data_IF_329501865503
#
_entry.id   IF_329501865503
#
_cell.length_a   1.000
_cell.length_b   1.000
_cell.length_c   1.000
_cell.angle_alpha   90.00
_cell.angle_beta   90.00
_cell.angle_gamma   90.00
#
_symmetry.space_group_name_H-M   'P 1'
#
loop_
_entity.id
_entity.type
_entity.pdbx_description
1 polymer ?
#
# COMPACT_ATOMS: atom_id res chain seq x y z
N UNK A 1 2.52 -20.21 -4.35
CA UNK A 1 2.22 -18.84 -4.42
C UNK A 1 2.13 -17.67 -3.89
N UNK A 2 3.15 -16.89 -3.61
CA UNK A 2 2.64 -15.39 -2.12
C UNK A 2 2.06 -14.89 -3.05
N UNK A 3 0.84 -14.26 -2.97
CA UNK A 3 0.32 -13.49 -3.69
C UNK A 3 0.45 -11.71 -2.93
N UNK A 4 1.44 -11.02 -3.73
CA UNK A 4 1.95 -9.86 -3.41
C UNK A 4 0.86 -9.05 -2.76
N UNK A 5 -0.27 -9.04 -3.77
CA UNK A 5 -1.49 -7.76 -3.24
C UNK A 5 -1.55 -8.43 -2.08
N UNK A 6 -1.95 -9.54 -1.32
CA UNK A 6 -1.90 -9.91 0.02
C UNK A 6 -1.24 -9.54 1.39
N UNK A 7 0.29 -9.92 0.62
CA UNK A 7 1.56 -9.57 1.54
C UNK A 7 1.38 -8.20 1.60
N UNK A 8 1.03 -7.28 0.47
CA UNK A 8 0.80 -5.80 0.65
C UNK A 8 0.13 -5.28 1.80
N UNK A 9 -1.47 -5.87 1.47
CA UNK A 9 -2.87 -5.72 2.66
C UNK A 9 -2.27 -5.74 3.70
N UNK A 10 -1.78 -7.10 4.14
CA UNK A 10 -1.74 -7.46 5.83
C UNK A 10 -0.51 -6.75 6.39
N UNK A 11 0.61 -6.54 5.65
CA UNK A 11 1.59 -5.16 6.03
C UNK A 11 1.11 -4.04 5.88
N UNK A 12 0.51 -3.66 4.79
CA UNK A 12 -0.13 -2.42 5.22
C UNK A 12 -0.85 -1.93 6.14
N UNK A 13 -1.75 -2.72 6.90
CA UNK A 13 -2.71 -3.04 8.48
C UNK A 13 -1.88 -3.04 9.41
N UNK A 14 -0.85 -3.53 8.99
CA UNK A 14 0.61 -3.75 10.49
C UNK A 14 1.20 -2.33 10.06
N UNK A 15 1.06 -1.56 9.21
CA UNK A 15 2.67 -0.62 9.37
C UNK A 15 3.33 -1.06 9.30
N UNK A 16 3.53 -2.14 8.63
CA UNK A 16 5.10 -2.67 8.47
C UNK A 16 5.44 -2.86 6.85
N UNK A 17 5.06 -1.46 5.91
CA UNK A 17 5.16 -1.62 4.92
C UNK A 17 6.68 -1.55 4.19
N UNK A 18 7.70 -1.03 5.08
CA UNK A 18 8.92 -0.84 4.91
C UNK A 18 9.62 -2.63 4.77
N UNK A 19 8.36 -3.41 5.17
CA UNK A 19 9.26 -4.88 5.43
C UNK A 19 8.96 -5.77 4.05
N UNK A 20 8.28 -4.84 3.11
CA UNK A 20 7.88 -5.18 1.51
C UNK A 20 9.02 -4.86 0.60
N UNK A 21 10.03 -3.71 1.30
CA UNK A 21 11.08 -3.04 0.03
C UNK A 21 12.31 -3.90 0.16
N UNK A 22 12.59 -4.21 -0.80
CA UNK A 22 13.79 -5.24 -1.56
C UNK A 22 14.93 -4.84 -0.55
N UNK A 23 15.28 -5.96 0.25
CA UNK A 23 16.46 -5.99 1.01
C UNK A 23 17.74 -6.20 0.08
N UNK A 24 17.99 -6.74 -1.09
CA UNK A 24 18.81 -6.52 -1.68
C UNK A 24 19.00 -5.30 -3.11
N UNK A 25 18.35 -4.47 -2.60
CA UNK A 25 18.55 -3.35 -3.32
C UNK A 25 19.30 -1.97 -2.47
N UNK A 26 20.26 -1.67 -2.63
CA UNK A 26 20.60 -0.53 -2.00
C UNK A 26 19.90 0.49 -1.89
N UNK A 27 19.71 1.09 -3.04
CA UNK A 27 19.10 2.30 -3.31
C UNK A 27 17.63 1.97 -2.42
N UNK A 28 16.77 1.20 -3.21
CA UNK A 28 15.45 1.02 -2.30
C UNK A 28 15.73 0.49 -0.70
N UNK A 29 16.67 -0.01 -0.25
CA UNK A 29 16.83 0.29 1.09
C UNK A 29 17.24 1.63 1.90
N UNK A 30 18.13 2.55 0.70
CA UNK A 30 18.24 4.11 1.16
C UNK A 30 17.13 4.81 1.24
N UNK A 31 16.43 4.70 0.16
CA UNK A 31 14.86 5.27 -0.73
C UNK A 31 13.84 4.67 0.43
N UNK A 32 13.90 4.19 0.96
CA UNK A 32 12.69 2.88 1.70
C UNK A 32 11.46 3.81 1.88
N UNK A 33 11.72 4.78 2.64
CA UNK A 33 10.64 5.63 2.76
C UNK A 33 9.83 6.46 1.83
N UNK A 34 10.52 6.70 0.18
CA UNK A 34 9.98 7.25 -0.56
C UNK A 34 9.65 5.72 -1.17
N UNK A 35 9.60 4.58 -1.25
CA UNK A 35 9.29 3.02 -1.97
C UNK A 35 7.79 2.98 -1.19
N UNK A 36 7.72 3.47 0.52
CA UNK A 36 6.29 3.07 1.09
C UNK A 36 5.91 4.22 0.76
N UNK A 37 6.13 5.45 0.34
CA UNK A 37 4.99 6.96 0.03
C UNK A 37 4.33 6.03 -1.47
N UNK A 38 5.12 5.93 -2.53
CA UNK A 38 5.06 5.42 -3.84
C UNK A 38 4.06 3.89 -3.96
N UNK A 39 4.19 3.56 -3.05
CA UNK A 39 2.86 2.58 -2.28
C UNK A 39 1.75 2.65 -1.94
N UNK A 40 1.94 3.70 -0.89
CA UNK A 40 0.36 4.54 -0.61
C UNK A 40 -0.02 5.38 -1.59
N UNK A 41 0.83 5.82 -3.00
CA UNK A 41 0.21 6.38 -3.83
C UNK A 41 -0.53 5.11 -4.75
N UNK A 42 0.11 4.17 -5.20
CA UNK A 42 -0.61 3.01 -6.08
C UNK A 42 -2.16 2.64 -5.14
N UNK A 43 -1.64 2.38 -3.73
CA UNK A 43 -3.14 1.90 -3.04
C UNK A 43 -4.41 2.86 -3.48
N UNK A 44 -3.69 4.74 -2.98
CA UNK A 44 -4.37 5.23 -3.34
C UNK A 44 -5.45 5.51 -4.69
N UNK A 45 -4.70 5.03 -5.45
CA UNK A 45 -4.88 4.72 -7.29
C UNK A 45 -6.07 4.00 -7.65
N UNK A 46 -5.91 2.68 -7.34
CA UNK A 46 -6.02 1.37 -7.01
C UNK A 46 -7.51 1.29 -6.55
N UNK A 47 -7.95 2.47 -5.42
CA UNK A 47 -9.18 2.28 -4.86
C UNK A 47 -10.39 1.55 -5.50
N UNK A 48 -10.78 0.27 -5.29
CA UNK A 48 -12.62 0.27 -5.63
C UNK A 48 -13.58 1.49 -5.75
N UNK A 49 -13.68 2.80 -5.10
CA UNK A 49 -14.40 3.54 -5.44
C UNK A 49 -13.58 5.00 -6.17
N UNK A 50 -13.76 4.41 -7.22
CA UNK A 50 -13.22 5.95 -8.39
C UNK A 50 -13.65 6.87 -7.64
N UNK A 51 -14.52 7.41 -6.69
CA UNK A 51 -14.88 8.80 -6.49
C UNK A 51 -13.75 9.27 -5.11
N UNK A 52 -13.12 8.24 -4.63
CA UNK A 52 -12.04 8.33 -3.96
C UNK A 52 -10.55 8.53 -4.22
N UNK A 53 -10.19 8.17 -5.93
CA UNK A 53 -9.17 7.94 -6.54
C UNK A 53 -8.61 9.60 -6.70
N UNK A 54 -7.50 9.91 -6.56
CA UNK A 54 -6.72 11.15 -6.71
C UNK A 54 -7.03 11.79 -8.35
N UNK A 55 -6.47 12.65 -8.59
CA UNK A 55 -6.77 13.53 -10.05
C UNK A 55 -5.02 13.37 -10.23
N UNK A 56 -5.01 13.33 -11.44
CA UNK A 56 -3.37 12.89 -12.07
C UNK A 56 -2.43 14.01 -11.35
N UNK A 57 -3.25 15.40 -11.38
CA UNK A 57 -2.17 16.75 -10.64
C UNK A 57 -2.12 16.31 -8.82
N UNK A 58 -2.94 15.70 -8.61
CA UNK A 58 -3.02 15.20 -7.08
C UNK A 58 -1.90 14.73 -6.82
N UNK A 59 -2.09 13.91 -7.47
CA UNK A 59 -0.92 12.68 -7.35
C UNK A 59 0.81 13.03 -8.36
N UNK A 60 0.72 14.01 -9.15
CA UNK A 60 2.16 14.71 -9.47
C UNK A 60 2.40 15.07 -7.73
N UNK A 61 1.27 16.32 -7.41
CA UNK A 61 2.02 16.86 -6.13
C UNK A 61 2.48 15.83 -4.99
N UNK A 62 1.91 14.45 -4.70
CA UNK A 62 2.44 14.15 -3.71
C UNK A 62 3.78 12.96 -4.04
N UNK A 63 3.75 12.83 -5.47
CA UNK A 63 5.13 12.34 -5.74
C UNK A 63 6.43 12.96 -5.84
N UNK A 64 6.12 14.81 -5.97
CA UNK A 64 7.06 15.90 -5.66
C UNK A 64 7.16 16.00 -4.88
N UNK A 65 6.55 15.48 -3.41
CA UNK A 65 6.42 15.62 -1.52
C UNK A 65 5.50 17.21 -1.16
N UNK A 66 5.19 17.45 -2.34
CA UNK A 66 3.70 19.04 -2.09
C UNK A 66 2.95 18.70 -1.24
N UNK A 67 2.33 17.75 -1.34
CA UNK A 67 1.45 16.70 -0.83
C UNK A 67 1.57 15.78 -0.04
N UNK A 68 0.98 14.85 1.16
CA UNK A 68 0.89 13.43 1.73
C UNK A 68 -0.05 12.85 0.91
N UNK A 69 0.03 11.43 0.93
CA UNK A 69 -0.82 10.69 0.54
C UNK A 69 -2.17 10.47 1.12
N UNK A 70 -3.39 10.11 1.68
CA UNK A 70 -4.76 10.27 1.62
C UNK A 70 -4.84 9.15 2.99
N UNK A 71 -5.08 9.39 4.31
CA UNK A 71 -4.80 8.05 5.54
C UNK A 71 -5.80 7.80 5.27
N UNK A 72 -6.86 7.65 5.02
CA UNK A 72 -8.19 6.57 4.68
C UNK A 72 -8.12 5.87 3.15
N UNK A 73 -7.41 5.05 3.14
CA UNK A 73 -7.31 4.05 1.92
C UNK A 73 -7.95 2.88 2.18
N UNK A 74 -8.88 2.38 1.59
CA UNK A 74 -9.15 1.28 1.38
C UNK A 74 -8.29 0.08 0.48
N UNK A 75 -7.11 -0.94 1.41
CA UNK A 75 -6.52 -1.88 0.72
C UNK A 75 -7.04 -2.60 0.18
N UNK A 76 -8.30 -2.89 0.46
CA UNK A 76 -9.57 -4.10 -0.24
C UNK A 76 -9.66 -3.76 -1.78
N UNK A 77 -8.25 -3.73 -2.93
CA UNK A 77 -8.10 -3.26 -4.34
C UNK A 77 -8.73 -4.05 -5.16
N UNK A 78 -8.80 -5.73 -4.83
CA UNK A 78 -9.74 -6.83 -5.09
C UNK A 78 -10.06 -7.60 -4.39
N UNK A 79 -11.54 -8.55 -4.87
CA UNK A 79 -12.56 -8.90 -4.30
C UNK A 79 -12.21 -10.47 -3.87
N UNK A 80 -10.52 -10.48 -4.07
CA UNK A 80 -9.75 -11.77 -3.34
C UNK A 80 -9.63 -12.29 -2.55
N UNK A 81 -10.36 -13.69 -2.03
CA UNK A 81 -10.22 -13.83 -0.53
C UNK A 81 -8.54 -13.73 -0.39
N UNK A 82 -7.62 -13.28 0.50
CA UNK A 82 -6.04 -13.37 0.84
C UNK A 82 -6.82 -14.74 1.94
N UNK A 83 -6.00 -15.60 1.28
CA UNK A 83 -5.63 -16.64 2.60
C UNK A 83 -5.48 -16.17 4.10
N UNK A 84 -5.92 -15.82 5.04
CA UNK A 84 -5.68 -15.74 6.24
C UNK A 84 -5.25 -16.35 7.19
N UNK A 85 -4.23 -16.75 7.40
CA UNK A 85 -3.27 -17.84 8.13
C UNK A 85 -3.25 -17.21 10.02
N UNK A 86 -4.74 -16.94 10.38
CA UNK A 86 -4.73 -16.24 11.96
C UNK A 86 -6.09 -16.53 11.97
N UNK A 87 -6.70 -17.55 12.68
CA UNK A 87 -7.70 -17.61 13.41
C UNK A 87 -7.96 -16.63 14.70
N UNK A 88 -9.27 -16.49 15.38
CA UNK A 88 -9.87 -16.82 16.31
C UNK A 88 -11.39 -16.55 15.82
N UNK A 89 -12.29 -17.88 16.14
CA UNK A 89 -13.43 -17.74 16.64
C UNK A 89 -13.51 -17.14 18.04
N UNK A 90 -14.77 -17.11 18.69
CA UNK A 90 -15.07 -16.69 20.25
C UNK A 90 -15.17 -14.82 20.28
N UNK A 91 -16.20 -14.38 20.62
CA UNK A 91 -17.37 -14.90 21.16
C UNK A 91 -18.89 -14.62 20.65
#
# INVERSE_FOLDING_TARGET
>A
MICIYCLFKRKAKEDQLLDIVDKCSEDMQLHGLEAVNMMGIAAWCLQVDSAKRPSLSTVVKVSEGVMDVEVDIDYNFLDLPCADSSSSTLV
#
